data_IF_510528366093
#
_entry.id   IF_510528366093
#
_cell.length_a   1.000
_cell.length_b   1.000
_cell.length_c   1.000
_cell.angle_alpha   90.00
_cell.angle_beta   90.00
_cell.angle_gamma   90.00
#
_symmetry.space_group_name_H-M   'P 1'
#
loop_
_entity.id
_entity.type
_entity.pdbx_description
1 polymer ?
#
# COMPACT_ATOMS: atom_id res chain seq x y z
N UNK A 1 -36.52 -12.45 2.36
CA UNK A 1 -34.92 -12.55 1.60
C UNK A 1 -34.14 -13.03 1.85
N UNK A 2 -34.00 -14.17 1.97
CA UNK A 2 -33.03 -15.70 3.15
C UNK A 2 -31.81 -14.75 3.54
N UNK A 3 -31.44 -14.65 4.80
CA UNK A 3 -30.11 -14.03 5.32
C UNK A 3 -29.26 -14.54 4.84
N UNK A 4 -28.96 -15.95 4.53
CA UNK A 4 -27.60 -16.01 3.90
C UNK A 4 -27.74 -15.50 2.50
N UNK A 5 -28.51 -15.35 1.48
CA UNK A 5 -27.98 -14.40 0.35
C UNK A 5 -27.62 -13.13 0.59
N UNK A 6 -28.18 -12.34 1.84
CA UNK A 6 -27.95 -10.93 2.27
C UNK A 6 -26.34 -11.03 2.93
N UNK A 7 -26.03 -12.32 3.41
CA UNK A 7 -24.61 -11.82 3.97
C UNK A 7 -23.75 -12.14 2.81
N UNK A 8 -23.97 -13.56 1.86
CA UNK A 8 -23.14 -13.22 0.65
C UNK A 8 -22.83 -12.26 0.06
N UNK A 9 -23.76 -11.06 0.08
CA UNK A 9 -24.18 -10.21 -0.74
C UNK A 9 -22.97 -9.17 -0.17
N UNK A 10 -23.20 -9.17 1.16
CA UNK A 10 -22.18 -7.59 2.31
C UNK A 10 -20.92 -8.24 1.90
N UNK A 11 -20.33 -9.87 1.64
CA UNK A 11 -18.93 -10.21 2.21
C UNK A 11 -18.39 -10.00 0.71
N UNK A 12 -19.29 -10.31 -0.46
CA UNK A 12 -18.87 -10.13 -1.99
C UNK A 12 -18.66 -8.05 -1.89
N UNK A 13 -19.58 -7.53 -1.51
CA UNK A 13 -19.16 -6.00 -1.65
C UNK A 13 -17.89 -5.63 -0.85
N UNK A 14 -17.58 -6.65 0.25
CA UNK A 14 -16.72 -5.80 1.37
C UNK A 14 -15.23 -6.14 0.59
N UNK A 15 -15.45 -6.96 -0.18
CA UNK A 15 -14.42 -8.34 -0.72
C UNK A 15 -13.67 -7.38 -2.03
N UNK A 16 -14.98 -6.84 -2.66
CA UNK A 16 -14.75 -6.03 -4.15
C UNK A 16 -14.11 -4.89 -3.61
N UNK A 17 -14.93 -3.89 -2.79
CA UNK A 17 -14.15 -2.55 -2.37
C UNK A 17 -13.22 -2.72 -1.97
N UNK A 18 -12.42 -4.02 -1.47
CA UNK A 18 -11.23 -3.89 -1.06
C UNK A 18 -10.57 -4.05 -1.77
N UNK A 19 -10.68 -5.04 -2.59
CA UNK A 19 -10.04 -4.79 -3.88
C UNK A 19 -9.98 -3.83 -5.29
N UNK A 20 -10.76 -2.99 -5.23
CA UNK A 20 -11.00 -1.85 -5.68
C UNK A 20 -9.92 -0.79 -5.39
N UNK A 21 -10.32 -1.18 -3.87
CA UNK A 21 -9.09 0.30 -3.06
C UNK A 21 -8.03 -0.13 -3.19
N UNK A 22 -7.42 -1.49 -3.39
CA UNK A 22 -6.10 -1.82 -3.65
C UNK A 22 -5.64 -1.42 -5.17
N UNK A 23 -6.09 -1.95 -5.82
CA UNK A 23 -5.91 -1.18 -7.47
C UNK A 23 -6.26 0.22 -7.77
N UNK A 24 -7.13 1.22 -6.75
CA UNK A 24 -6.97 2.55 -7.27
C UNK A 24 -6.09 3.39 -6.30
N UNK A 25 -5.57 2.68 -4.97
CA UNK A 25 -4.25 3.31 -4.61
C UNK A 25 -3.36 2.32 -4.42
N UNK A 26 -2.51 1.84 -5.11
CA UNK A 26 -1.53 0.94 -5.03
C UNK A 26 -0.20 1.42 -4.28
N UNK A 27 -0.11 3.10 -3.46
CA UNK A 27 1.07 3.54 -2.88
C UNK A 27 0.66 3.90 -1.42
N UNK A 28 0.36 2.97 -0.51
CA UNK A 28 0.24 3.23 0.70
C UNK A 28 1.72 4.40 1.26
N UNK A 29 1.45 5.66 1.97
CA UNK A 29 2.38 5.86 2.75
C UNK A 29 3.20 5.01 3.65
N UNK A 30 4.73 5.49 3.31
CA UNK A 30 5.68 4.73 4.16
C UNK A 30 5.25 4.93 6.09
N UNK A 31 5.18 3.89 6.47
CA UNK A 31 4.67 3.81 7.96
C UNK A 31 6.23 4.51 8.94
N UNK A 32 6.94 4.46 8.61
CA UNK A 32 8.62 5.24 8.99
C UNK A 32 9.00 6.09 8.96
N UNK A 33 8.53 6.77 7.69
CA UNK A 33 8.68 8.26 7.25
C UNK A 33 7.78 9.31 7.48
N UNK A 34 6.57 8.32 7.33
CA UNK A 34 5.08 9.64 7.12
C UNK A 34 4.75 9.81 6.01
N UNK A 35 5.29 9.13 4.85
CA UNK A 35 5.16 9.66 3.11
C UNK A 35 6.37 10.56 3.40
N UNK A 36 7.51 11.02 3.66
CA UNK A 36 8.34 12.14 3.67
C UNK A 36 9.68 11.74 2.69
N UNK A 37 9.78 10.48 3.23
CA UNK A 37 10.67 9.80 2.59
C UNK A 37 12.12 9.93 3.17
N UNK A 38 12.54 10.85 4.34
CA UNK A 38 13.74 10.58 5.19
C UNK A 38 13.35 11.21 6.82
N UNK A 39 13.73 10.69 7.50
CA UNK A 39 13.49 11.21 8.69
C UNK A 39 13.67 12.47 9.33
N UNK A 40 12.56 12.94 9.97
CA UNK A 40 12.23 14.40 10.30
C UNK A 40 13.15 14.78 11.52
N UNK A 41 14.31 15.12 11.47
CA UNK A 41 14.44 15.97 12.78
C UNK A 41 14.38 17.16 13.10
N UNK A 42 14.79 17.60 14.59
CA UNK A 42 14.47 18.86 14.75
C UNK A 42 15.44 19.69 15.20
N UNK A 43 16.14 20.77 15.01
CA UNK A 43 17.34 21.40 15.01
C UNK A 43 17.67 22.23 16.00
N UNK A 44 18.22 22.57 17.14
CA UNK A 44 18.67 23.16 18.42
C UNK A 44 17.62 24.45 18.66
N UNK A 45 17.05 24.64 18.15
CA UNK A 45 16.10 25.78 17.42
C UNK A 45 14.95 25.25 17.68
N UNK A 46 14.29 24.01 17.50
CA UNK A 46 12.94 23.68 17.38
C UNK A 46 12.57 23.47 15.66
N UNK A 47 13.52 24.14 14.69
CA UNK A 47 12.99 24.05 13.44
C UNK A 47 12.89 22.54 12.87
N UNK A 48 11.97 22.30 11.65
CA UNK A 48 12.35 21.08 11.18
C UNK A 48 13.12 20.77 10.48
N UNK A 49 14.08 19.83 9.95
CA UNK A 49 15.15 19.99 8.89
C UNK A 49 15.10 18.62 8.51
N UNK A 50 15.27 18.34 7.15
CA UNK A 50 15.25 16.99 5.87
C UNK A 50 16.89 16.13 7.09
N UNK A 51 16.23 15.33 7.84
CA UNK A 51 17.48 14.23 8.51
C UNK A 51 17.65 13.25 7.19
N UNK A 52 18.08 11.93 8.04
CA UNK A 52 18.70 11.23 7.59
C UNK A 52 17.67 10.08 6.26
N UNK A 53 17.84 9.86 5.11
CA UNK A 53 17.18 9.44 4.18
C UNK A 53 16.69 7.78 4.45
N UNK A 54 15.22 7.86 4.02
CA UNK A 54 14.43 7.02 5.01
C UNK A 54 14.77 5.23 4.43
N UNK A 55 15.69 4.61 5.12
CA UNK A 55 16.17 3.36 4.01
C UNK A 55 15.07 2.42 3.48
N UNK A 56 13.91 2.51 3.95
CA UNK A 56 12.95 1.60 4.22
C UNK A 56 11.71 1.43 2.68
N UNK A 57 11.93 2.83 2.55
CA UNK A 57 11.49 2.93 1.60
C UNK A 57 12.03 3.99 0.37
N UNK A 58 13.54 3.35 0.53
CA UNK A 58 13.98 4.55 -0.24
C UNK A 58 14.55 5.65 -1.15
N UNK A 59 13.99 6.45 0.21
CA UNK A 59 13.43 7.85 0.00
C UNK A 59 12.20 8.32 -0.78
N UNK A 60 11.51 7.32 -2.09
CA UNK A 60 10.44 7.80 -2.10
C UNK A 60 9.33 7.73 -1.39
N UNK A 61 8.99 7.81 -0.05
CA UNK A 61 7.82 8.15 0.76
C UNK A 61 7.04 7.15 0.63
N UNK A 62 6.99 6.57 -0.05
CA UNK A 62 5.58 5.54 -0.50
C UNK A 62 5.95 4.12 -0.25
N UNK A 63 5.06 2.99 -0.12
CA UNK A 63 5.11 1.73 -0.27
C UNK A 63 3.92 1.09 -0.94
N UNK A 64 4.44 -0.16 -1.60
CA UNK A 64 3.15 -0.94 -2.55
C UNK A 64 2.56 -1.39 -1.58
N UNK A 65 1.38 -1.52 -1.73
CA UNK A 65 -0.19 -2.25 -1.13
C UNK A 65 0.44 -3.42 -1.24
N UNK A 66 -0.70 -4.49 -0.32
CA UNK A 66 -0.28 -6.23 -0.73
C UNK A 66 -0.93 -6.30 -2.01
N UNK A 67 -1.83 -5.65 -2.38
CA UNK A 67 -3.04 -6.23 -3.43
C UNK A 67 -2.33 -5.99 -4.65
N UNK A 68 -1.45 -5.19 -4.63
CA UNK A 68 0.00 -4.45 -5.91
C UNK A 68 0.54 -5.82 -6.06
N UNK A 69 1.22 -6.07 -4.47
CA UNK A 69 2.77 -6.85 -4.49
C UNK A 69 1.92 -8.26 -5.15
N UNK A 70 0.65 -9.10 -5.04
CA UNK A 70 0.20 -10.08 -5.25
C UNK A 70 -0.34 -10.07 -7.32
N UNK A 71 -0.71 -9.18 -7.51
CA UNK A 71 -1.38 -8.83 -8.83
C UNK A 71 0.53 -8.82 -9.10
N UNK A 72 1.26 -8.31 -9.14
CA UNK A 72 2.54 -8.15 -9.62
C UNK A 72 3.25 -9.83 -9.64
N UNK A 73 2.62 -10.65 -8.89
CA UNK A 73 3.35 -11.94 -8.43
C UNK A 73 2.85 -12.91 -9.30
N UNK A 74 1.26 -12.59 -9.90
CA UNK A 74 0.63 -13.19 -10.63
C UNK A 74 0.43 -12.95 -11.92
N UNK A 75 0.94 -11.55 -12.40
CA UNK A 75 1.54 -11.63 -13.61
C UNK A 75 2.93 -11.96 -13.85
N UNK A 76 3.78 -12.06 -12.97
CA UNK A 76 4.74 -12.52 -13.05
C UNK A 76 4.96 -13.99 -13.46
N UNK A 77 4.06 -15.33 -12.56
CA UNK A 77 3.67 -16.44 -12.40
C UNK A 77 3.07 -16.52 -13.95
N UNK A 78 2.10 -15.39 -14.50
CA UNK A 78 1.06 -15.97 -15.57
C UNK A 78 2.41 -15.96 -16.99
N UNK A 79 3.26 -15.23 -17.22
CA UNK A 79 4.13 -14.36 -18.11
C UNK A 79 5.03 -15.90 -18.60
N UNK A 80 5.66 -16.08 -17.02
CA UNK A 80 6.68 -17.20 -16.93
C UNK A 80 5.98 -18.64 -17.18
N UNK A 81 4.82 -18.99 -17.15
CA UNK A 81 4.13 -20.09 -17.44
C UNK A 81 4.14 -20.05 -18.61
N UNK A 82 3.45 -19.10 -19.85
CA UNK A 82 3.43 -18.63 -21.05
C UNK A 82 4.37 -18.51 -22.37
N UNK A 83 5.99 -18.63 -21.54
CA UNK A 83 6.71 -18.66 -22.16
C UNK A 83 7.47 -19.81 -22.18
#
# INVERSE_FOLDING_TARGET
>A
MPPTLLAIALWLVITLSYAALCAGSPFGRCRRCSGLGFQLKTDRKGRPRRGKHCRHCDGNGIRIRTGRRLYNLAARIHRDGTR
#
